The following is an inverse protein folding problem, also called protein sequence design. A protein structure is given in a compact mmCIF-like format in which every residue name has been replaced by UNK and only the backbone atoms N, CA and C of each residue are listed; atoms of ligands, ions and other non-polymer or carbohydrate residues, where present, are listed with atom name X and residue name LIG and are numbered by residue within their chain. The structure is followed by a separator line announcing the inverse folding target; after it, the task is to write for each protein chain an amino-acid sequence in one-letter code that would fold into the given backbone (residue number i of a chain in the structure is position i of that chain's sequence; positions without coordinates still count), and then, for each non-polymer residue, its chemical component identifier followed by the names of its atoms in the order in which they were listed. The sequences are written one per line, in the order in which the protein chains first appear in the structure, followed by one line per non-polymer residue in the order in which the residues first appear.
data_IF_059503117644
#
_entry.id   IF_059503117644
#
_cell.length_a   1.000
_cell.length_b   1.000
_cell.length_c   1.000
_cell.angle_alpha   90.00
_cell.angle_beta   90.00
_cell.angle_gamma   90.00
#
_symmetry.space_group_name_H-M   'P 1'
#
loop_
_entity.id
_entity.type
_entity.pdbx_description
1 polymer ?
#
# COMPACT_ATOMS: atom_id res chain seq x y z
N UNK A 1 -10.90 2.53 -19.54
CA UNK A 1 -10.46 2.78 -18.09
C UNK A 1 -9.47 1.69 -17.77
N UNK A 2 -8.64 2.34 -16.77
CA UNK A 2 -7.60 1.56 -16.52
C UNK A 2 -8.39 0.43 -15.57
N UNK A 3 -8.41 -0.97 -15.65
CA UNK A 3 -9.33 -1.47 -14.26
C UNK A 3 -7.93 -1.73 -13.80
N UNK A 4 -8.23 -2.08 -12.30
CA UNK A 4 -7.28 -2.30 -11.37
C UNK A 4 -7.65 -3.17 -10.62
N UNK A 5 -7.45 -4.53 -10.49
CA UNK A 5 -7.46 -5.91 -10.00
C UNK A 5 -6.82 -6.23 -8.46
N UNK A 6 -7.58 -6.33 -7.70
CA UNK A 6 -6.81 -6.44 -6.06
C UNK A 6 -6.49 -7.87 -6.78
N UNK A 7 -5.01 -8.50 -6.31
CA UNK A 7 -4.11 -9.59 -6.43
C UNK A 7 -4.11 -10.35 -5.37
N UNK A 8 -3.87 -9.45 -3.85
CA UNK A 8 -3.54 -9.45 -2.84
C UNK A 8 -3.62 -8.75 -1.40
N UNK A 9 -4.26 -9.52 -0.13
CA UNK A 9 -4.14 -8.43 1.07
C UNK A 9 -3.33 -9.28 1.88
N UNK A 10 -2.53 -8.34 2.50
CA UNK A 10 -1.68 -8.47 3.59
C UNK A 10 -2.20 -7.84 4.53
N UNK A 11 -1.14 -7.98 5.92
CA UNK A 11 -1.20 -7.13 7.07
C UNK A 11 -0.16 -6.33 7.63
N UNK A 12 0.18 -5.89 8.21
CA UNK A 12 1.47 -5.38 8.76
C UNK A 12 0.79 -4.77 10.20
N UNK A 13 1.53 -5.16 11.24
CA UNK A 13 1.16 -4.95 12.63
C UNK A 13 2.10 -3.75 12.95
N UNK A 14 1.77 -2.82 13.55
CA UNK A 14 2.59 -1.98 14.01
C UNK A 14 2.22 -1.79 15.93
N UNK A 15 2.74 -1.50 16.61
CA UNK A 15 2.53 -1.19 18.39
C UNK A 15 1.30 -1.63 18.70
N UNK A 16 0.90 -2.99 18.48
CA UNK A 16 -0.31 -3.67 18.22
C UNK A 16 -1.32 -3.26 17.40
N UNK A 17 -1.54 -2.43 16.63
CA UNK A 17 -2.71 -1.69 15.44
C UNK A 17 -2.24 -2.75 14.35
N UNK A 18 -3.22 -3.73 13.70
CA UNK A 18 -3.37 -4.00 12.58
C UNK A 18 -3.67 -3.16 11.45
N UNK A 19 -2.99 -3.01 9.91
CA UNK A 19 -3.33 -2.24 9.19
C UNK A 19 -3.13 -3.35 8.14
N UNK A 20 -4.47 -2.89 6.67
CA UNK A 20 -4.49 -3.86 5.99
C UNK A 20 -3.46 -2.86 4.63
N UNK A 21 -2.79 -4.06 4.15
CA UNK A 21 -2.43 -3.52 2.71
C UNK A 21 -2.83 -4.80 1.65
N UNK A 22 -3.80 -3.82 0.77
CA UNK A 22 -4.16 -4.54 -0.56
C UNK A 22 -3.25 -3.83 -1.79
N UNK A 23 -3.06 -4.85 -2.36
CA UNK A 23 -1.98 -4.84 -3.79
C UNK A 23 -2.91 -5.44 -4.96
N UNK A 24 -2.16 -4.59 -5.63
CA UNK A 24 -3.12 -4.59 -7.02
C UNK A 24 -2.55 -4.39 -8.36
N UNK A 25 -2.77 -5.19 -9.41
CA UNK A 25 -2.42 -5.03 -10.69
C UNK A 25 -3.46 -4.48 -11.57
N UNK A 26 -2.83 -3.48 -12.48
CA UNK A 26 -3.42 -2.78 -13.59
C UNK A 26 -2.82 -2.81 -14.85
N UNK A 27 -3.33 -3.04 -15.94
CA UNK A 27 -3.05 -2.66 -17.08
C UNK A 27 -3.42 -1.77 -17.42
N UNK A 28 -2.02 -0.71 -18.28
CA UNK A 28 -2.83 0.82 -18.93
C UNK A 28 -2.78 0.75 -20.21
N UNK A 29 -3.69 1.75 -20.78
CA UNK A 29 -4.00 1.87 -21.94
C UNK A 29 -2.66 1.38 -22.87
N UNK A 30 -1.82 1.83 -22.51
CA UNK A 30 -0.29 1.18 -23.55
C UNK A 30 -0.22 -0.57 -23.27
N UNK A 31 -0.75 -0.99 -22.58
CA UNK A 31 -0.39 -3.03 -22.50
C UNK A 31 0.40 -2.46 -21.15
N UNK A 32 0.96 -1.92 -20.71
CA UNK A 32 1.71 -2.02 -19.83
C UNK A 32 1.29 -1.78 -18.35
N UNK A 33 2.07 -3.63 -17.56
CA UNK A 33 1.44 -3.86 -16.12
C UNK A 33 1.82 -2.64 -15.10
N UNK A 34 1.24 -2.06 -14.27
CA UNK A 34 1.50 -1.58 -13.14
C UNK A 34 1.10 -2.69 -11.79
N UNK A 35 1.97 -2.14 -10.66
CA UNK A 35 1.36 -2.96 -9.29
C UNK A 35 1.80 -1.67 -8.17
N UNK A 36 0.03 -1.46 -7.99
CA UNK A 36 0.35 -0.83 -7.07
C UNK A 36 -0.25 -1.52 -5.27
N UNK A 37 0.17 -0.60 -4.16
CA UNK A 37 -0.67 -1.11 -3.02
C UNK A 37 -1.06 -0.16 -2.34
N UNK A 38 -1.67 -0.26 -1.31
CA UNK A 38 -2.65 0.51 -0.88
C UNK A 38 -3.10 0.46 0.39
N UNK A 39 -3.00 1.35 1.48
CA UNK A 39 -3.27 1.21 2.65
C UNK A 39 -3.99 2.25 3.12
N UNK A 40 -5.25 1.61 3.41
CA UNK A 40 -6.07 3.11 3.75
C UNK A 40 -6.62 3.47 5.49
N UNK A 41 -5.78 4.53 5.95
CA UNK A 41 -6.01 5.25 6.91
C UNK A 41 -6.89 5.81 7.54
N UNK A 42 -7.73 6.24 6.87
CA UNK A 42 -9.25 7.33 6.97
C UNK A 42 -10.16 7.87 6.16
N UNK A 43 -10.97 8.69 6.43
CA UNK A 43 -11.72 9.30 4.69
C UNK A 43 -10.64 10.04 4.26
N UNK A 44 -10.18 9.63 2.84
CA UNK A 44 -9.33 10.86 2.11
C UNK A 44 -7.83 10.31 2.36
N UNK A 45 -7.54 9.87 3.86
CA UNK A 45 -6.08 9.33 4.10
C UNK A 45 -5.95 7.90 3.68
N UNK A 46 -4.42 7.91 2.90
CA UNK A 46 -4.43 6.76 2.10
C UNK A 46 -2.62 6.63 1.75
N UNK A 47 -2.15 5.52 2.28
CA UNK A 47 -0.36 5.16 1.87
C UNK A 47 -0.77 4.60 0.88
N UNK A 48 -0.11 4.80 -0.63
CA UNK A 48 0.31 4.51 -1.94
C UNK A 48 2.01 4.15 -2.08
N UNK A 49 2.22 2.98 -2.72
CA UNK A 49 3.30 2.59 -3.29
C UNK A 49 3.16 1.70 -4.38
N UNK A 50 4.15 1.94 -5.40
CA UNK A 50 4.06 1.47 -6.57
C UNK A 50 5.33 0.29 -6.73
N UNK A 51 5.06 0.05 -7.75
CA UNK A 51 6.49 -1.32 -7.83
C UNK A 51 5.91 -1.81 -9.37
N UNK A 52 7.42 -1.97 -10.46
CA UNK A 52 7.20 -2.96 -11.51
C UNK A 52 6.61 -3.80 -11.65
N UNK A 53 6.79 -4.97 -10.93
CA UNK A 53 6.17 -6.25 -10.57
C UNK A 53 5.70 -6.11 -9.19
N UNK A 54 5.19 -7.84 -9.27
CA UNK A 54 4.35 -7.78 -7.78
C UNK A 54 5.62 -8.15 -6.28
N UNK A 55 6.47 -8.61 -6.84
CA UNK A 55 7.71 -8.52 -5.88
C UNK A 55 8.47 -7.94 -5.68
N UNK A 56 8.99 -6.42 -7.06
CA UNK A 56 8.83 -5.63 -6.61
C UNK A 56 8.51 -4.47 -5.33
N UNK A 57 6.65 -4.85 -5.39
CA UNK A 57 5.97 -3.71 -4.83
C UNK A 57 6.25 -4.72 -3.41
N UNK A 58 5.92 -5.41 -3.16
CA UNK A 58 6.16 -6.28 -2.01
C UNK A 58 7.49 -6.32 -0.82
N UNK A 59 8.59 -5.96 -1.80
CA UNK A 59 9.81 -5.45 -1.10
C UNK A 59 9.87 -4.18 -0.84
N UNK A 60 9.05 -3.21 -2.07
CA UNK A 60 9.34 -2.20 -1.32
C UNK A 60 8.25 -1.74 -0.10
N UNK A 61 7.16 -2.65 0.13
CA UNK A 61 6.20 -2.08 1.11
C UNK A 61 7.02 -2.92 2.41
N UNK A 62 7.47 -4.29 2.50
CA UNK A 62 8.17 -4.59 3.61
C UNK A 62 9.23 -3.74 4.09
N UNK A 63 9.78 -2.82 3.37
CA UNK A 63 10.92 -2.09 3.42
C UNK A 63 10.19 -0.23 4.17
N UNK A 64 9.40 0.00 3.40
CA UNK A 64 8.95 1.02 3.72
C UNK A 64 7.47 1.34 4.46
N UNK A 65 6.72 0.31 4.49
CA UNK A 65 5.22 0.40 4.73
C UNK A 65 5.38 1.04 6.44
N UNK A 66 6.09 -0.20 7.12
CA UNK A 66 6.25 -0.13 8.65
C UNK A 66 6.40 1.04 9.41
N UNK A 67 7.81 2.01 8.52
CA UNK A 67 7.95 3.19 9.01
C UNK A 67 7.15 3.89 8.73
N UNK A 68 6.81 4.15 7.79
CA UNK A 68 5.11 4.89 7.53
C UNK A 68 4.25 5.17 8.09
N UNK A 69 3.65 3.92 8.71
CA UNK A 69 2.55 3.84 9.15
C UNK A 69 2.57 4.31 10.49
N UNK A 70 4.42 4.07 10.97
CA UNK A 70 4.53 4.61 12.49
C UNK A 70 4.50 5.93 12.60
N UNK A 71 5.38 6.45 11.45
CA UNK A 71 5.20 7.96 11.55
C UNK A 71 3.76 8.85 11.57
N UNK A 72 2.87 7.74 10.87
CA UNK A 72 1.87 8.20 10.70
C UNK A 72 0.61 7.93 11.86
N UNK A 73 1.00 7.40 12.86
CA UNK A 73 0.49 6.70 13.92
C UNK A 73 0.87 7.86 15.43
N UNK A 74 2.21 8.17 14.84
CA UNK A 74 2.64 9.19 15.34
C UNK A 74 2.07 10.61 15.49
N UNK A 75 2.20 11.16 14.13
CA UNK A 75 1.74 11.74 13.93
C UNK A 75 0.11 12.26 14.11
N UNK A 76 -0.75 11.70 14.75
CA UNK A 76 -1.96 11.52 14.50
C UNK A 76 -2.00 11.20 16.38
N UNK A 77 -1.27 11.07 16.77
CA UNK A 77 -1.46 10.89 18.49
C UNK A 77 -0.80 12.20 19.12
N UNK A 78 0.02 13.30 18.40
CA UNK A 78 0.23 14.76 18.56
C UNK A 78 -0.69 15.64 18.34
N UNK A 79 -1.74 15.07 17.46
CA UNK A 79 -3.00 16.28 16.68
C UNK A 79 -4.32 16.19 17.89
#
# INVERSE_FOLDING_TARGET
MISRRLVKTDRIEIEGREYTVDYFEATTKRGTQRYTSETVLGPGDRIIVDGSSLGALEWHVARLMPATLYSRMLARAAA
#
